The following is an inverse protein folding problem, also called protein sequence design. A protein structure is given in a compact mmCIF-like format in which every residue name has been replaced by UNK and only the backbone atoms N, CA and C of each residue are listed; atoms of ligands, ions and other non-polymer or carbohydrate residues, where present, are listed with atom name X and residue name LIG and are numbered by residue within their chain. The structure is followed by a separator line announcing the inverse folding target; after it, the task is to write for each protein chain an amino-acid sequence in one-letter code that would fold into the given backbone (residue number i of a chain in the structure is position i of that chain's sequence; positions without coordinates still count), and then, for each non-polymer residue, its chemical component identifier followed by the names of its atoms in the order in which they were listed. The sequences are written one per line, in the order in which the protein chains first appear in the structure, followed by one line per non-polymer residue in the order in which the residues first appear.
data_IF_470609034701
#
_entry.id   IF_470609034701
#
_cell.length_a   1.000
_cell.length_b   1.000
_cell.length_c   1.000
_cell.angle_alpha   90.00
_cell.angle_beta   90.00
_cell.angle_gamma   90.00
#
_symmetry.space_group_name_H-M   'P 1'
#
loop_
_entity.id
_entity.type
_entity.pdbx_description
1 polymer ?
#
# COMPACT_ATOMS: atom_id res chain seq x y z
N UNK A 1 -15.86 -15.55 -7.46
CA UNK A 1 -14.70 -14.70 -7.06
C UNK A 1 -15.06 -14.53 -5.59
N UNK A 2 -14.01 -15.46 -4.94
CA UNK A 2 -14.09 -15.75 -3.70
C UNK A 2 -13.87 -14.37 -2.62
N UNK A 3 -14.44 -13.91 -1.37
CA UNK A 3 -13.83 -12.69 -0.75
C UNK A 3 -13.21 -13.42 0.07
N UNK A 4 -11.67 -13.03 0.14
CA UNK A 4 -10.90 -13.07 0.48
C UNK A 4 -10.45 -12.19 1.78
N UNK A 5 -11.00 -12.54 2.70
CA UNK A 5 -11.11 -10.86 3.51
C UNK A 5 -10.00 -11.23 4.59
N UNK A 6 -9.02 -11.85 4.74
CA UNK A 6 -7.81 -12.05 5.24
C UNK A 6 -6.74 -10.88 4.44
N UNK A 7 -6.75 -11.37 2.90
CA UNK A 7 -5.91 -10.42 2.08
C UNK A 7 -6.44 -8.61 2.38
N UNK A 8 -7.89 -8.66 2.27
CA UNK A 8 -8.53 -6.93 2.09
C UNK A 8 -7.62 -6.50 3.81
N UNK A 9 -7.90 -7.65 5.27
CA UNK A 9 -8.00 -7.31 6.26
C UNK A 9 -6.21 -6.82 6.73
N UNK A 10 -5.58 -7.51 5.98
CA UNK A 10 -3.80 -7.14 5.52
C UNK A 10 -3.08 -6.32 5.36
N UNK A 11 -4.01 -5.79 4.04
CA UNK A 11 -4.16 -4.87 3.24
C UNK A 11 -4.30 -3.36 3.97
N UNK A 12 -5.33 -3.26 4.46
CA UNK A 12 -6.04 -2.15 5.43
C UNK A 12 -5.32 -2.13 6.85
N UNK A 13 -4.84 -2.99 7.23
CA UNK A 13 -3.90 -2.98 8.33
C UNK A 13 -2.73 -2.62 7.73
N UNK A 14 -1.86 -2.64 6.45
CA UNK A 14 -0.72 -1.74 6.34
C UNK A 14 -0.99 -0.50 6.08
N UNK A 15 -2.45 0.01 5.31
CA UNK A 15 -2.28 1.66 5.58
C UNK A 15 -2.87 2.00 6.48
N UNK A 16 -3.33 1.49 7.70
CA UNK A 16 -4.02 1.80 8.93
C UNK A 16 -2.68 2.80 9.88
N UNK A 17 -1.54 3.27 9.60
CA UNK A 17 -0.38 3.86 9.55
C UNK A 17 -0.01 5.25 9.02
N UNK A 18 0.00 6.22 9.21
CA UNK A 18 0.35 7.17 8.70
C UNK A 18 1.26 7.37 7.93
N UNK A 19 2.42 7.23 8.29
CA UNK A 19 3.71 6.80 7.77
C UNK A 19 3.93 6.28 6.51
N UNK A 20 2.86 4.62 6.59
CA UNK A 20 3.13 3.79 5.61
C UNK A 20 1.93 4.34 4.76
N UNK A 21 0.54 5.19 4.96
CA UNK A 21 0.12 5.70 4.24
C UNK A 21 0.64 7.07 3.39
N UNK A 22 1.40 7.81 3.78
CA UNK A 22 2.26 8.69 3.45
C UNK A 22 3.25 7.59 2.37
N UNK A 23 3.88 7.07 2.28
CA UNK A 23 4.85 6.20 1.46
C UNK A 23 3.95 5.93 0.45
N UNK A 24 3.14 5.17 0.52
CA UNK A 24 1.87 4.44 -0.34
C UNK A 24 1.67 5.76 -1.08
N UNK A 25 0.92 6.64 -0.63
CA UNK A 25 0.89 7.88 -1.39
C UNK A 25 1.81 8.27 -2.37
N UNK A 26 3.24 8.34 -1.80
CA UNK A 26 4.42 8.99 -2.49
C UNK A 26 4.38 8.22 -4.13
N UNK A 27 4.55 6.50 -3.54
CA UNK A 27 4.70 5.58 -4.91
C UNK A 27 3.59 5.80 -5.97
N UNK A 28 2.16 6.30 -5.72
CA UNK A 28 1.14 6.43 -7.03
C UNK A 28 2.09 7.20 -7.37
N UNK A 29 2.96 7.66 -7.46
CA UNK A 29 3.42 8.67 -8.24
C UNK A 29 4.71 8.46 -9.34
N UNK A 30 5.11 7.11 -8.85
CA UNK A 30 6.14 5.91 -9.58
C UNK A 30 7.11 5.57 -8.24
N UNK A 31 7.94 4.93 -9.37
CA UNK A 31 8.47 3.87 -7.93
C UNK A 31 9.96 4.69 -7.54
N UNK A 32 9.93 5.00 -6.27
CA UNK A 32 11.61 5.56 -5.93
C UNK A 32 12.37 4.48 -4.90
N UNK A 33 13.49 5.02 -5.12
CA UNK A 33 14.18 4.67 -4.02
C UNK A 33 14.16 4.67 -2.67
N UNK A 34 14.89 3.80 -1.50
CA UNK A 34 14.75 4.07 -0.58
C UNK A 34 14.98 5.40 0.60
N UNK A 35 16.18 5.71 -0.37
CA UNK A 35 17.00 7.05 0.18
C UNK A 35 15.53 8.19 -0.59
N UNK A 36 14.59 8.34 -1.59
CA UNK A 36 14.58 9.17 -1.77
C UNK A 36 12.87 9.13 -0.54
N UNK A 37 12.83 8.43 -0.60
CA UNK A 37 11.03 8.02 0.61
C UNK A 37 11.83 8.50 1.95
N UNK A 38 12.71 7.92 2.37
CA UNK A 38 13.85 8.23 3.44
C UNK A 38 14.09 9.86 3.75
N UNK A 39 14.32 10.84 2.79
CA UNK A 39 14.08 12.12 2.57
C UNK A 39 13.20 12.94 3.03
N UNK A 40 11.72 12.39 2.47
CA UNK A 40 10.60 12.86 3.08
C UNK A 40 10.07 12.86 4.09
N UNK A 41 10.90 11.96 5.41
CA UNK A 41 10.28 11.55 6.51
C UNK A 41 11.44 12.29 7.73
N UNK A 42 10.97 12.67 8.96
CA UNK A 42 12.01 12.93 9.77
C UNK A 42 12.42 11.22 10.95
N UNK A 43 12.33 10.23 10.00
CA UNK A 43 12.79 9.21 10.40
C UNK A 43 14.22 8.36 10.54
N UNK A 44 14.74 7.37 11.01
CA UNK A 44 15.68 6.65 11.13
C UNK A 44 15.61 5.41 9.96
N UNK A 45 16.69 5.43 9.16
CA UNK A 45 16.71 4.16 7.76
C UNK A 45 15.70 3.19 8.58
N UNK A 46 16.10 2.38 10.46
CA UNK A 46 15.67 1.03 10.66
C UNK A 46 14.44 1.08 10.46
N UNK A 47 13.72 2.50 11.37
CA UNK A 47 11.72 2.64 10.96
C UNK A 47 11.64 2.55 9.67
N UNK A 48 12.30 3.26 8.64
CA UNK A 48 11.61 2.73 7.27
C UNK A 48 11.76 1.71 6.94
N UNK A 49 12.62 1.18 7.16
CA UNK A 49 12.87 -0.41 6.56
C UNK A 49 11.63 -1.21 7.56
N UNK A 50 11.24 -1.33 8.83
CA UNK A 50 9.97 -1.62 9.46
C UNK A 50 8.95 -1.04 8.49
N UNK A 51 8.55 -0.25 8.12
CA UNK A 51 7.29 0.23 7.35
C UNK A 51 6.95 -0.45 6.02
N UNK A 52 8.67 -0.35 5.26
CA UNK A 52 8.56 -0.68 3.48
C UNK A 52 8.55 -2.23 3.49
N UNK A 53 9.01 -3.13 4.92
CA UNK A 53 8.59 -4.40 5.01
C UNK A 53 7.74 -4.73 5.58
N UNK A 54 6.74 -4.27 5.90
CA UNK A 54 5.14 -4.00 6.71
C UNK A 54 4.40 -3.66 5.16
N UNK A 55 4.58 -3.15 4.28
CA UNK A 55 3.88 -2.53 3.07
C UNK A 55 4.34 -4.08 2.16
N UNK A 56 5.37 -4.18 2.25
CA UNK A 56 5.59 -5.13 1.23
C UNK A 56 5.34 -6.82 1.48
N UNK A 57 4.81 -7.10 2.84
CA UNK A 57 4.43 -7.93 3.60
C UNK A 57 2.91 -8.19 3.00
N UNK A 58 2.51 -7.01 3.01
CA UNK A 58 1.16 -6.74 2.71
C UNK A 58 0.35 -7.05 0.91
N UNK A 59 1.66 -7.51 0.42
CA UNK A 59 1.27 -7.06 -0.98
C UNK A 59 1.08 -6.07 -2.07
N UNK A 60 0.80 -5.11 -0.84
CA UNK A 60 0.27 -3.75 -1.38
C UNK A 60 1.81 -2.83 -1.82
N UNK A 61 3.01 -3.01 -1.64
CA UNK A 61 4.30 -2.62 -2.52
C UNK A 61 4.92 -3.82 -2.55
N UNK A 62 5.68 -3.63 -3.88
CA UNK A 62 7.01 -4.46 -4.66
C UNK A 62 8.22 -3.89 -4.16
N UNK A 63 9.06 -4.87 -3.65
CA UNK A 63 10.19 -4.06 -3.47
C UNK A 63 11.65 -4.96 -4.00
N UNK A 64 12.11 -4.49 -4.58
CA UNK A 64 13.64 -5.20 -5.89
C UNK A 64 14.83 -4.14 -5.78
N UNK A 65 15.46 -5.30 -5.38
CA UNK A 65 16.70 -4.17 -5.65
C UNK A 65 17.47 -4.15 -6.83
N UNK A 66 18.13 -3.26 -6.59
CA UNK A 66 19.25 -2.49 -7.89
C UNK A 66 20.16 -1.83 -7.93
N UNK A 67 20.99 -3.13 -7.92
CA UNK A 67 22.73 -2.54 -7.36
C UNK A 67 23.06 -2.73 -5.92
N UNK A 68 23.30 -1.88 -5.33
CA UNK A 68 23.00 -1.57 -3.24
C UNK A 68 21.87 -1.08 -2.86
N UNK A 69 20.63 -0.22 -4.19
CA UNK A 69 20.31 0.40 -3.46
C UNK A 69 18.53 -0.44 -3.68
N UNK A 70 17.60 -0.26 -2.60
CA UNK A 70 16.44 -0.84 -2.73
C UNK A 70 15.36 0.39 -3.12
N UNK A 71 14.19 -0.24 -4.35
CA UNK A 71 13.39 0.70 -5.11
C UNK A 71 12.30 -0.22 -4.76
N UNK A 72 11.09 0.66 -4.79
CA UNK A 72 9.70 0.32 -4.29
C UNK A 72 8.58 0.74 -5.21
N UNK A 73 7.66 -0.04 -5.73
CA UNK A 73 6.37 -0.06 -6.69
C UNK A 73 5.50 -0.31 -5.79
N UNK A 74 4.40 0.42 -6.33
CA UNK A 74 2.87 -0.28 -5.97
C UNK A 74 2.62 -1.52 -6.89
N UNK A 75 2.10 -2.34 -6.27
CA UNK A 75 1.14 -3.83 -6.64
C UNK A 75 0.11 -3.69 -7.30
N UNK A 76 0.50 -3.46 -8.56
CA UNK A 76 -0.59 -2.62 -9.22
C UNK A 76 -2.25 -3.57 -9.11
N UNK A 77 -1.71 -5.18 -9.04
CA UNK A 77 -2.98 -6.38 -9.26
C UNK A 77 -3.53 -6.27 -7.79
N UNK A 78 -2.53 -5.88 -6.55
CA UNK A 78 -3.28 -5.82 -5.36
C UNK A 78 -4.08 -4.75 -5.01
N UNK A 79 -3.60 -3.63 -5.36
CA UNK A 79 -4.60 -2.62 -5.57
C UNK A 79 -5.40 -1.97 -6.07
N UNK A 80 -5.72 -2.91 -7.41
CA UNK A 80 -7.17 -2.95 -8.09
C UNK A 80 -7.94 -4.09 -7.09
N UNK A 81 -7.44 -4.73 -6.77
CA UNK A 81 -8.65 -5.96 -5.94
C UNK A 81 -9.00 -5.54 -4.80
N UNK A 82 -8.42 -4.41 -3.83
CA UNK A 82 -8.81 -3.68 -2.82
C UNK A 82 -9.89 -2.72 -3.47
N UNK A 83 -9.25 -2.01 -4.43
CA UNK A 83 -10.14 -0.97 -5.11
C UNK A 83 -11.49 -1.17 -5.47
N UNK A 84 -11.54 -2.49 -6.13
CA UNK A 84 -12.78 -3.43 -7.03
C UNK A 84 -13.41 -3.93 -5.50
N UNK A 85 -13.07 -4.14 -4.46
CA UNK A 85 -13.81 -4.35 -3.29
C UNK A 85 -14.47 -2.93 -2.33
N UNK A 86 -13.48 -2.19 -2.20
CA UNK A 86 -14.04 -1.03 -1.81
C UNK A 86 -15.20 -0.33 -2.51
N UNK A 87 -15.19 -0.10 -4.14
CA UNK A 87 -15.56 0.16 -5.34
C UNK A 87 -17.51 -0.22 -4.85
N UNK A 88 -17.17 -1.97 -4.79
CA UNK A 88 -18.76 -2.57 -4.66
C UNK A 88 -19.24 -2.74 -3.27
N UNK A 89 -18.73 -2.00 -1.83
CA UNK A 89 -18.85 -1.52 -1.41
C UNK A 89 -19.86 -0.43 -1.20
N UNK A 90 -19.36 0.95 -1.80
CA UNK A 90 -20.23 1.94 -2.21
C UNK A 90 -21.08 2.20 -3.10
N UNK A 91 -20.95 1.29 -4.25
CA UNK A 91 -22.36 0.85 -5.33
C UNK A 91 -23.51 0.45 -4.00
N UNK A 92 -22.73 -1.09 -3.38
CA UNK A 92 -24.07 -1.40 -2.74
C UNK A 92 -24.85 -0.45 -1.22
N UNK A 93 -24.18 0.09 -0.98
CA UNK A 93 -24.50 1.43 -0.10
C UNK A 93 -25.42 2.36 -0.76
N UNK A 94 -25.28 2.79 -1.83
CA UNK A 94 -25.58 3.67 -2.41
C UNK A 94 -27.11 3.21 -3.17
N UNK A 95 -26.99 2.11 -3.44
CA UNK A 95 -28.18 1.85 -4.23
C UNK A 95 -29.37 1.50 -2.96
N UNK A 96 -28.98 1.44 -2.02
CA UNK A 96 -29.99 0.93 -0.59
C UNK A 96 -30.11 1.92 0.39
N UNK A 97 -29.87 3.69 -0.70
CA UNK A 97 -30.24 4.67 0.15
C UNK A 97 -31.27 5.73 -0.74
N UNK A 98 -31.34 4.88 -1.79
CA UNK A 98 -32.12 5.57 -3.11
C UNK A 98 -33.39 4.64 -3.30
N UNK A 99 -33.34 3.62 -2.04
CA UNK A 99 -35.15 2.97 -1.56
C UNK A 99 -35.37 3.55 -0.59
#
# INVERSE_FOLDING_TARGET
MERNYQAYALAMRALSDETRLKIFDMLGNGELCACKILEAFNITQSTLSYHMKILCESGLVNGRRDGIWMRYSINESKLEVIAGFLIRLQKSYVTKRKK
#
